data_IF_144557939577
#
_entry.id   IF_144557939577
#
_cell.length_a   1.000
_cell.length_b   1.000
_cell.length_c   1.000
_cell.angle_alpha   90.00
_cell.angle_beta   90.00
_cell.angle_gamma   90.00
#
_symmetry.space_group_name_H-M   'P 1'
#
loop_
_entity.id
_entity.type
_entity.pdbx_description
1 polymer ?
#
# COMPACT_ATOMS: atom_id res chain seq x y z
N UNK A 1 29.36 -3.42 7.93
CA UNK A 1 28.56 -3.24 7.19
C UNK A 1 27.54 -1.86 7.53
N UNK A 2 27.35 -1.46 6.88
CA UNK A 2 26.24 -0.32 7.32
C UNK A 2 24.86 -0.51 7.50
N UNK A 3 24.65 -0.25 8.39
CA UNK A 3 22.85 -0.18 8.66
C UNK A 3 22.51 1.04 7.63
N UNK A 4 21.45 1.15 7.40
CA UNK A 4 20.86 1.84 6.28
C UNK A 4 20.16 2.60 7.46
N UNK A 5 20.06 3.75 7.30
CA UNK A 5 19.20 4.62 8.88
C UNK A 5 17.86 5.43 8.62
N UNK A 6 18.17 5.50 7.19
CA UNK A 6 17.16 6.37 5.97
C UNK A 6 16.47 5.24 5.14
N UNK A 7 15.12 5.29 5.43
CA UNK A 7 14.41 4.50 4.40
C UNK A 7 13.49 5.65 3.69
N UNK A 8 13.95 5.07 2.27
CA UNK A 8 13.78 6.05 0.98
C UNK A 8 11.78 4.97 0.50
N UNK A 9 11.00 5.60 0.57
CA UNK A 9 9.58 5.75 0.18
C UNK A 9 9.22 6.28 -0.95
N UNK A 10 8.77 5.71 -2.12
CA UNK A 10 8.39 6.80 -3.04
C UNK A 10 7.12 5.91 -3.27
N UNK A 11 6.27 6.92 -4.19
CA UNK A 11 4.99 6.23 -4.65
C UNK A 11 4.71 6.06 -6.14
N UNK A 12 4.45 5.49 -6.84
CA UNK A 12 4.22 5.68 -8.35
C UNK A 12 3.11 6.16 -8.60
N UNK A 13 3.47 6.98 -9.74
CA UNK A 13 2.09 7.41 -10.50
C UNK A 13 1.51 6.82 -11.56
N UNK A 14 1.94 6.04 -11.49
CA UNK A 14 0.95 4.81 -12.84
C UNK A 14 -0.30 4.35 -12.13
N UNK A 15 -1.16 4.43 -12.78
CA UNK A 15 -2.16 3.54 -13.11
C UNK A 15 -2.00 2.21 -12.24
N UNK A 16 -2.75 1.74 -10.65
CA UNK A 16 -2.35 0.44 -10.51
C UNK A 16 -2.65 -0.42 -10.92
N UNK A 17 -3.92 -0.28 -11.74
CA UNK A 17 -4.50 -1.40 -12.69
C UNK A 17 -3.38 -1.61 -13.88
N UNK A 18 -2.58 -0.59 -14.37
CA UNK A 18 -1.31 -1.09 -15.49
C UNK A 18 -0.64 -1.73 -14.79
N UNK A 19 -0.54 -2.98 -14.56
CA UNK A 19 0.10 -3.50 -14.21
C UNK A 19 2.00 -3.49 -14.71
N UNK A 20 1.74 -3.42 -15.97
CA UNK A 20 3.22 -3.81 -16.21
C UNK A 20 3.74 -2.56 -16.20
N UNK A 21 3.35 -1.33 -16.52
CA UNK A 21 3.77 0.00 -15.93
C UNK A 21 4.01 0.45 -14.28
N UNK A 22 3.23 -0.61 -14.35
CA UNK A 22 3.52 0.34 -12.13
C UNK A 22 4.64 -0.70 -11.80
N UNK A 23 5.17 -2.52 -12.52
CA UNK A 23 5.93 -3.19 -12.47
C UNK A 23 7.26 -2.65 -12.51
N UNK A 24 7.39 -1.81 -13.31
CA UNK A 24 8.69 -1.44 -14.37
C UNK A 24 8.88 -0.10 -13.67
N UNK A 25 7.84 0.71 -13.29
CA UNK A 25 8.20 1.71 -12.31
C UNK A 25 9.02 1.32 -10.94
N UNK A 26 8.33 0.51 -10.45
CA UNK A 26 8.91 0.22 -9.22
C UNK A 26 10.17 -0.38 -9.28
N UNK A 27 10.19 -1.14 -9.86
CA UNK A 27 12.02 -1.66 -10.61
C UNK A 27 13.02 -0.88 -11.08
N UNK A 28 12.41 0.31 -11.67
CA UNK A 28 13.67 1.11 -11.98
C UNK A 28 13.84 1.95 -10.69
N UNK A 29 12.49 2.31 -9.36
CA UNK A 29 12.89 3.03 -8.11
C UNK A 29 13.41 2.45 -6.97
N UNK A 30 13.54 1.25 -7.35
CA UNK A 30 14.25 0.16 -7.17
C UNK A 30 15.83 0.15 -7.28
N UNK A 31 16.18 0.21 -8.38
CA UNK A 31 17.42 0.59 -8.86
C UNK A 31 18.03 2.02 -8.11
N UNK A 32 17.39 2.71 -8.41
CA UNK A 32 17.53 4.39 -8.17
C UNK A 32 17.68 4.10 -5.89
N UNK A 33 17.21 3.16 -5.38
CA UNK A 33 17.18 2.73 -3.52
C UNK A 33 16.35 3.14 -3.14
N UNK A 34 15.05 2.82 -3.97
CA UNK A 34 14.03 2.98 -3.13
C UNK A 34 13.80 1.57 -2.50
N UNK A 35 13.35 1.86 -1.03
CA UNK A 35 12.75 0.51 -0.31
C UNK A 35 11.87 0.27 -0.19
N UNK A 36 10.90 1.44 -0.13
CA UNK A 36 9.10 0.43 -0.15
C UNK A 36 8.82 1.38 -1.23
N UNK A 37 7.88 0.91 -2.00
CA UNK A 37 7.01 1.54 -2.86
C UNK A 37 5.10 1.70 -2.33
N UNK A 38 4.73 3.13 -2.95
CA UNK A 38 3.45 3.03 -2.61
C UNK A 38 2.67 3.32 -3.75
N UNK A 39 1.48 2.81 -3.55
CA UNK A 39 0.74 2.47 -5.05
C UNK A 39 -0.97 2.86 -4.46
N UNK A 40 -1.55 3.84 -5.35
CA UNK A 40 -2.55 4.30 -5.06
C UNK A 40 -3.93 3.10 -5.24
N UNK A 41 -4.66 3.19 -4.39
CA UNK A 41 -5.59 2.00 -4.74
C UNK A 41 -7.31 2.65 -4.54
N UNK A 42 -7.67 3.38 -5.82
CA UNK A 42 -8.52 4.11 -5.38
C UNK A 42 -10.45 3.59 -5.76
N UNK A 43 -9.81 2.08 -6.27
CA UNK A 43 -10.53 1.26 -6.48
C UNK A 43 -10.33 -0.16 -6.74
N UNK A 44 -11.53 -1.18 -6.59
CA UNK A 44 -11.44 -2.52 -6.16
C UNK A 44 -10.69 -3.23 -7.08
N UNK A 45 -10.67 -2.94 -8.62
CA UNK A 45 -9.47 -3.45 -9.60
C UNK A 45 -8.34 -2.89 -9.05
N UNK A 46 -8.05 -2.34 -8.78
CA UNK A 46 -6.83 -1.09 -8.21
C UNK A 46 -6.26 -2.79 -6.55
N UNK A 47 -7.13 -2.99 -6.39
CA UNK A 47 -6.67 -3.66 -5.15
C UNK A 47 -6.46 -5.21 -5.27
N UNK A 48 -7.31 -5.90 -6.38
CA UNK A 48 -7.55 -6.86 -7.42
C UNK A 48 -5.66 -7.03 -8.12
N UNK A 49 -5.27 -5.75 -8.35
CA UNK A 49 -3.61 -6.12 -9.08
C UNK A 49 -3.27 -6.40 -8.23
N UNK A 50 -2.90 -6.20 -7.03
CA UNK A 50 -1.83 -6.39 -6.12
C UNK A 50 -1.16 -7.45 -6.10
N UNK A 51 -1.71 -8.57 -6.40
CA UNK A 51 -0.85 -10.19 -6.09
C UNK A 51 0.31 -9.73 -7.34
N UNK A 52 -0.69 -9.48 -8.56
CA UNK A 52 0.46 -9.62 -9.92
C UNK A 52 1.06 -8.59 -9.43
N UNK A 53 1.42 -7.16 -8.88
CA UNK A 53 2.26 -6.51 -9.04
C UNK A 53 3.31 -7.10 -7.66
N UNK A 54 3.08 -7.83 -6.67
CA UNK A 54 3.78 -8.36 -5.53
C UNK A 54 4.55 -9.67 -5.86
N UNK A 55 4.02 -10.30 -6.75
CA UNK A 55 4.69 -12.12 -7.38
C UNK A 55 5.72 -11.09 -8.82
N UNK A 56 6.10 -10.03 -8.98
CA UNK A 56 7.30 -9.07 -9.66
C UNK A 56 8.15 -8.18 -9.45
N UNK A 57 7.91 -8.18 -8.00
CA UNK A 57 8.95 -6.84 -7.67
C UNK A 57 9.44 -7.39 -5.81
N UNK A 58 10.40 -7.07 -5.75
CA UNK A 58 11.21 -7.26 -3.86
C UNK A 58 10.93 -6.07 -2.79
N UNK A 59 11.23 -5.22 -3.19
CA UNK A 59 10.69 -4.31 -2.16
C UNK A 59 8.91 -4.27 -1.32
N UNK A 60 8.75 -4.01 -0.33
CA UNK A 60 7.60 -4.19 0.33
C UNK A 60 6.60 -2.94 -0.52
N UNK A 61 5.75 -3.36 -0.56
CA UNK A 61 4.29 -2.41 -1.25
C UNK A 61 3.16 -2.08 0.02
N UNK A 62 3.27 -1.02 -0.56
CA UNK A 62 2.23 -0.36 0.69
C UNK A 62 1.26 0.21 -0.05
N UNK A 63 -0.47 -0.51 0.14
CA UNK A 63 -1.33 0.47 -0.77
C UNK A 63 -1.81 1.61 0.54
N UNK A 64 -2.24 2.41 -0.75
CA UNK A 64 -2.63 3.77 -0.26
C UNK A 64 -4.42 3.64 -0.20
N UNK A 65 -4.40 3.86 0.88
CA UNK A 65 -6.40 4.03 1.13
C UNK A 65 -6.44 5.36 1.24
N UNK A 66 -7.71 6.06 0.71
CA UNK A 66 -8.15 7.14 0.55
C UNK A 66 -9.24 7.61 1.49
N UNK A 67 -10.40 6.58 0.88
CA UNK A 67 -11.76 6.58 1.40
C UNK A 67 -12.61 5.53 1.81
N UNK A 68 -12.28 4.34 0.96
CA UNK A 68 -13.21 3.19 1.56
C UNK A 68 -12.86 2.13 2.45
N UNK A 69 -12.75 1.75 3.27
CA UNK A 69 -12.74 0.46 4.02
C UNK A 69 -12.73 -0.15 3.73
N UNK A 70 -13.54 -0.90 2.48
CA UNK A 70 -13.43 -2.34 1.55
C UNK A 70 -12.40 -2.35 0.96
N UNK A 71 -11.37 -1.08 0.70
CA UNK A 71 -10.55 -1.34 -0.82
C UNK A 71 -9.34 -1.19 0.71
N UNK A 72 -9.59 -1.24 1.64
CA UNK A 72 -8.44 -1.57 2.68
C UNK A 72 -7.97 -3.12 3.34
N UNK A 73 -9.53 -2.74 3.10
CA UNK A 73 -9.85 -4.92 3.75
C UNK A 73 -9.31 -5.77 2.06
N UNK A 74 -9.39 -5.34 1.63
CA UNK A 74 -9.53 -6.22 -0.13
C UNK A 74 -7.91 -5.97 -0.21
N UNK A 75 -7.16 -4.94 0.24
CA UNK A 75 -5.95 -4.79 -0.13
C UNK A 75 -5.01 -5.69 0.62
N UNK A 76 -5.38 -5.28 2.07
CA UNK A 76 -4.44 -6.67 2.99
C UNK A 76 -4.75 -7.93 2.80
N UNK A 77 -6.36 -8.32 2.08
CA UNK A 77 -6.33 -10.08 1.78
C UNK A 77 -5.64 -10.23 0.70
N UNK A 78 -5.41 -9.42 -0.17
CA UNK A 78 -4.50 -9.37 -1.40
C UNK A 78 -3.06 -9.56 -1.63
N UNK A 79 -2.38 -9.09 -0.22
CA UNK A 79 -0.81 -9.16 -0.27
C UNK A 79 -0.60 -8.05 0.20
N UNK A 80 -1.11 -7.03 0.20
CA UNK A 80 -0.07 -5.60 0.58
C UNK A 80 0.39 -6.07 1.83
N UNK A 81 1.65 -5.30 1.31
CA UNK A 81 2.23 -5.39 3.03
C UNK A 81 1.74 -4.48 4.50
N UNK A 82 2.14 -3.43 3.61
CA UNK A 82 1.25 -2.27 4.99
C UNK A 82 0.00 -1.29 4.06
N UNK A 83 -0.65 -1.40 4.54
CA UNK A 83 -1.37 -0.04 4.20
C UNK A 83 -1.85 1.35 4.92
N UNK A 84 -1.81 2.36 4.01
CA UNK A 84 -1.83 3.48 4.91
C UNK A 84 -3.51 4.28 4.74
N UNK A 85 -3.66 4.60 5.61
CA UNK A 85 -4.97 5.18 5.71
C UNK A 85 -5.26 6.67 6.51
N UNK A 86 -6.05 7.44 6.16
CA UNK A 86 -6.26 8.62 6.69
C UNK A 86 -7.31 8.72 7.53
N UNK A 87 -7.67 8.28 9.07
CA UNK A 87 -8.55 7.80 9.81
C UNK A 87 -9.56 9.64 10.11
N UNK A 88 -9.17 10.64 9.30
CA UNK A 88 -10.12 11.51 8.82
C UNK A 88 -11.12 11.42 7.77
N UNK A 89 -10.53 10.45 7.12
CA UNK A 89 -11.93 9.99 5.86
C UNK A 89 -12.32 8.89 5.73
N UNK A 90 -12.13 8.03 7.03
CA UNK A 90 -12.93 7.06 7.96
C UNK A 90 -13.21 7.56 9.08
N UNK A 91 -15.06 7.34 8.53
CA UNK A 91 -15.18 8.15 10.32
C UNK A 91 -16.23 7.23 10.80
N UNK A 92 -16.08 5.85 10.54
CA UNK A 92 -16.80 4.54 10.79
C UNK A 92 -15.44 3.83 11.77
N UNK A 93 -15.93 4.04 12.70
CA UNK A 93 -15.45 3.30 14.19
C UNK A 93 -15.16 1.60 13.37
N UNK A 94 -16.37 0.87 13.38
CA UNK A 94 -17.00 -0.29 12.82
C UNK A 94 -15.59 -0.24 12.02
N UNK A 95 -15.92 0.04 10.71
CA UNK A 95 -15.01 -0.25 9.64
C UNK A 95 -13.81 -0.10 9.96
N UNK A 96 -13.04 0.85 11.04
CA UNK A 96 -11.79 1.12 11.34
C UNK A 96 -11.17 -0.45 12.06
N UNK A 97 -12.36 -0.64 13.22
CA UNK A 97 -11.80 -2.21 13.92
C UNK A 97 -11.82 -3.40 12.82
N UNK A 98 -12.72 -3.36 11.59
CA UNK A 98 -12.57 -4.34 11.35
C UNK A 98 -11.65 -4.54 10.52
N UNK A 99 -10.77 -3.52 9.52
CA UNK A 99 -9.76 -3.45 9.18
C UNK A 99 -8.18 -3.03 9.94
N UNK A 100 -8.43 -3.36 11.01
CA UNK A 100 -6.89 -3.76 11.83
C UNK A 100 -7.20 -5.27 12.36
N UNK A 101 -8.62 -5.75 12.84
CA UNK A 101 -8.77 -7.51 12.81
C UNK A 101 -8.14 -7.94 11.56
N UNK A 102 -8.58 -7.25 10.35
CA UNK A 102 -7.63 -8.21 9.40
C UNK A 102 -6.45 -8.54 8.99
N UNK A 103 -6.06 -6.90 9.37
CA UNK A 103 -4.49 -6.60 9.44
C UNK A 103 -3.85 -7.34 10.39
N UNK A 104 -3.94 -7.74 11.35
CA UNK A 104 -3.51 -8.81 12.10
C UNK A 104 -3.63 -10.06 11.91
N UNK A 105 -5.22 -10.45 11.36
CA UNK A 105 -4.77 -11.70 10.46
C UNK A 105 -3.96 -12.17 9.82
N UNK A 106 -3.34 -11.48 8.90
CA UNK A 106 -2.52 -10.96 7.73
C UNK A 106 -1.31 -10.40 8.16
N UNK A 107 -0.84 -9.98 9.27
CA UNK A 107 -0.15 -9.51 10.00
C UNK A 107 1.06 -8.79 8.95
N UNK A 108 -0.16 -7.68 8.50
CA UNK A 108 0.06 -6.09 7.42
C UNK A 108 0.12 -5.38 8.73
N UNK A 109 1.11 -4.27 8.32
CA UNK A 109 1.41 -2.67 9.12
C UNK A 109 0.26 -1.97 8.53
N UNK A 110 -0.43 -1.30 10.02
CA UNK A 110 -1.22 0.18 9.10
C UNK A 110 -0.49 0.92 9.32
N UNK A 111 -0.49 1.96 8.70
CA UNK A 111 0.23 3.25 8.84
C UNK A 111 -0.86 4.34 8.83
N UNK A 112 -1.36 5.08 9.95
CA UNK A 112 -2.15 6.12 9.91
C UNK A 112 -1.64 7.44 9.66
N UNK A 113 -1.93 8.25 8.27
CA UNK A 113 -1.13 9.08 7.58
C UNK A 113 -2.29 10.63 8.98
N UNK A 114 -1.85 11.49 9.02
CA UNK A 114 -2.80 12.15 9.38
C UNK A 114 -2.37 13.63 8.62
N UNK A 115 -3.42 14.22 8.19
CA UNK A 115 -2.70 15.75 6.98
C UNK A 115 -2.72 16.85 8.02
N UNK A 116 -2.24 17.53 8.10
CA UNK A 116 -1.73 18.23 9.13
C UNK A 116 -2.15 19.89 8.20
N UNK A 117 -3.36 19.89 8.47
CA UNK A 117 -3.57 21.32 7.48
C UNK A 117 -4.88 21.70 6.98
#
# INVERSE_FOLDING_TARGET
>A
MMNKKITIQSMCDTRTTDVQKTVKQIKQLEKEGCDIVRVAIPDMASAKAIPKIKKQIRIPLVADIHFDPSLAIESIRRGADKIRINPGNISDKKALKEIIKEARRHKTTIRIGVNSG
#
